data_IF_339498524597
#
_entry.id   IF_339498524597
#
_cell.length_a   1.000
_cell.length_b   1.000
_cell.length_c   1.000
_cell.angle_alpha   90.00
_cell.angle_beta   90.00
_cell.angle_gamma   90.00
#
_symmetry.space_group_name_H-M   'P 1'
#
loop_
_entity.id
_entity.type
_entity.pdbx_description
1 polymer ?
#
# COMPACT_ATOMS: atom_id res chain seq x y z
N UNK A 1 1.92 -3.18 -2.41
CA UNK A 1 3.21 -4.05 -1.57
C UNK A 1 4.33 -2.79 -1.24
N UNK A 2 4.50 -1.60 -1.79
CA UNK A 2 4.96 -1.10 -1.23
C UNK A 2 4.66 -0.17 0.69
N UNK A 3 3.88 -0.34 0.91
CA UNK A 3 3.29 0.07 2.32
C UNK A 3 3.77 -1.60 3.01
N UNK A 4 3.63 -2.63 2.40
CA UNK A 4 4.21 -3.81 3.35
C UNK A 4 5.35 -4.00 3.63
N UNK A 5 5.99 -3.79 2.43
CA UNK A 5 8.01 -2.98 2.15
C UNK A 5 8.21 -2.39 3.56
N UNK A 6 7.85 -1.00 3.52
CA UNK A 6 7.77 -0.33 4.94
C UNK A 6 7.85 -1.03 6.40
N UNK A 7 6.58 -1.68 6.39
CA UNK A 7 5.99 -2.11 7.47
C UNK A 7 6.86 -3.15 7.69
N UNK A 8 7.38 -3.73 7.19
CA UNK A 8 7.92 -5.11 7.01
C UNK A 8 9.66 -4.92 7.67
N UNK A 9 10.30 -3.57 7.08
CA UNK A 9 11.68 -3.03 7.31
C UNK A 9 11.29 -2.47 8.72
N UNK A 10 10.24 -1.85 9.20
CA UNK A 10 10.02 -1.29 10.50
C UNK A 10 9.98 -2.04 11.58
N UNK A 11 8.72 -3.28 11.03
CA UNK A 11 9.18 -5.01 12.20
C UNK A 11 10.18 -5.66 12.19
N UNK A 12 11.09 -5.45 11.02
CA UNK A 12 12.43 -6.38 11.53
C UNK A 12 12.89 -5.76 12.78
N UNK A 13 13.16 -3.81 12.71
CA UNK A 13 13.60 -3.66 13.53
C UNK A 13 13.25 -3.57 15.29
N UNK A 14 11.73 -3.43 15.08
CA UNK A 14 10.69 -3.63 16.51
C UNK A 14 10.95 -4.87 16.80
N UNK A 15 11.23 -6.09 16.26
CA UNK A 15 11.43 -7.33 17.27
C UNK A 15 12.15 -7.61 17.83
N UNK A 16 13.62 -6.40 17.62
CA UNK A 16 14.72 -6.45 18.92
C UNK A 16 14.22 -6.44 20.05
N UNK A 17 12.94 -5.14 20.17
CA UNK A 17 12.65 -4.46 21.37
C UNK A 17 11.35 -4.55 22.17
N UNK A 18 9.97 -5.28 20.91
CA UNK A 18 8.50 -5.32 21.16
C UNK A 18 8.46 -6.56 19.97
N UNK A 19 6.94 -6.80 20.24
CA UNK A 19 6.27 -7.71 19.74
C UNK A 19 5.49 -7.36 17.96
N UNK A 20 6.23 -6.91 17.34
CA UNK A 20 5.01 -6.65 16.17
C UNK A 20 4.08 -7.62 15.59
N UNK A 21 3.15 -7.45 15.06
CA UNK A 21 2.32 -8.13 14.33
C UNK A 21 1.83 -7.17 13.18
N UNK A 22 2.01 -7.60 11.81
CA UNK A 22 1.55 -7.06 10.69
C UNK A 22 0.40 -7.24 10.40
N UNK A 23 -0.32 -6.36 9.81
CA UNK A 23 -1.92 -6.29 9.44
C UNK A 23 -1.95 -5.55 8.25
N UNK A 24 -2.14 -6.94 7.21
CA UNK A 24 -1.90 -6.73 5.37
C UNK A 24 -3.08 -6.52 4.81
N UNK A 25 -3.64 -5.83 4.07
CA UNK A 25 -4.43 -5.85 2.90
C UNK A 25 -3.99 -5.79 1.81
N UNK A 26 -2.95 -6.74 1.63
CA UNK A 26 -2.21 -6.82 0.12
C UNK A 26 -1.63 -7.89 -0.07
N UNK A 27 -1.83 -8.77 0.83
CA UNK A 27 -0.95 -10.25 0.91
C UNK A 27 -0.20 -10.18 1.56
N UNK A 28 1.24 -11.32 1.72
CA UNK A 28 2.27 -11.06 2.44
C UNK A 28 1.85 -11.89 4.05
N UNK A 29 1.21 -13.04 3.88
CA UNK A 29 0.42 -13.72 5.19
C UNK A 29 1.82 -14.93 5.38
N UNK A 30 2.07 -15.23 3.99
CA UNK A 30 3.11 -16.20 4.11
C UNK A 30 4.54 -15.55 4.16
N UNK A 31 4.73 -14.67 3.00
CA UNK A 31 6.35 -14.39 3.03
C UNK A 31 6.83 -13.30 4.57
N UNK A 32 5.76 -12.36 5.02
CA UNK A 32 6.01 -11.91 5.99
C UNK A 32 6.82 -13.05 7.43
N UNK A 33 6.08 -13.44 7.65
CA UNK A 33 6.05 -14.72 9.03
C UNK A 33 7.86 -15.48 8.39
N UNK A 34 7.99 -15.76 7.29
CA UNK A 34 9.28 -16.60 6.47
C UNK A 34 10.63 -15.80 7.01
N UNK A 35 10.51 -14.03 6.58
CA UNK A 35 10.96 -13.86 6.55
C UNK A 35 11.36 -12.52 7.31
N UNK A 36 10.52 -11.88 7.98
CA UNK A 36 10.60 -11.05 9.02
C UNK A 36 10.29 -11.87 10.04
N UNK A 37 10.03 -12.96 10.01
CA UNK A 37 10.05 -14.01 11.33
C UNK A 37 8.64 -13.31 12.58
N UNK A 38 7.72 -12.24 12.07
CA UNK A 38 6.53 -11.82 13.09
C UNK A 38 5.24 -12.14 12.04
N UNK A 39 4.23 -12.44 13.11
CA UNK A 39 3.07 -12.75 13.34
C UNK A 39 2.12 -11.85 11.88
N UNK A 40 1.80 -12.49 10.54
CA UNK A 40 1.18 -11.07 9.91
C UNK A 40 -0.83 -11.97 9.33
N UNK A 41 -1.77 -11.06 9.65
CA UNK A 41 -2.83 -11.06 10.01
C UNK A 41 -3.43 -9.84 8.37
N UNK A 42 -4.10 -10.70 7.87
CA UNK A 42 -4.91 -10.45 6.65
C UNK A 42 -6.49 -10.12 7.10
N UNK A 43 -6.03 -8.80 5.96
CA UNK A 43 -7.99 -7.96 6.45
C UNK A 43 -8.23 -7.76 4.86
N UNK A 44 -8.92 -8.02 4.56
CA UNK A 44 -9.13 -7.44 2.92
C UNK A 44 -9.68 -6.44 2.56
N UNK A 45 -8.92 -5.59 1.58
CA UNK A 45 -8.69 -4.22 1.15
C UNK A 45 -10.03 -3.68 0.87
N UNK A 46 -10.48 -2.57 1.39
CA UNK A 46 -11.34 -1.69 1.10
C UNK A 46 -12.35 -1.60 -0.35
N UNK A 47 -11.06 -1.50 -1.65
CA UNK A 47 -11.52 -1.34 -2.68
C UNK A 47 -11.99 -2.62 -3.12
N UNK A 48 -11.88 -3.96 -2.79
CA UNK A 48 -12.19 -5.20 -3.31
C UNK A 48 -13.66 -5.14 -3.74
N UNK A 49 -14.90 -4.56 -3.69
CA UNK A 49 -15.43 -4.01 -4.38
C UNK A 49 -16.99 -4.91 -3.75
N UNK A 50 -16.64 -6.12 -3.02
CA UNK A 50 -17.43 -7.13 -2.55
C UNK A 50 -17.57 -6.79 -1.05
N UNK A 51 -17.53 -5.70 -0.79
CA UNK A 51 -17.98 -4.86 0.72
C UNK A 51 -18.81 -3.43 0.42
N UNK A 52 -19.71 -3.37 0.70
CA UNK A 52 -20.19 -1.46 0.67
C UNK A 52 -18.86 -0.57 1.87
N UNK A 53 -18.14 0.74 1.40
CA UNK A 53 -17.60 0.88 2.09
C UNK A 53 -17.77 1.36 3.59
N UNK A 54 -18.61 1.27 3.86
CA UNK A 54 -19.62 1.67 4.91
C UNK A 54 -19.53 0.50 6.19
N UNK A 55 -19.93 -0.91 5.82
CA UNK A 55 -19.87 -2.24 5.79
C UNK A 55 -18.27 -2.42 6.31
N UNK A 56 -17.21 -2.23 5.79
CA UNK A 56 -16.10 -2.55 5.20
C UNK A 56 -14.88 -1.49 6.48
N UNK A 57 -15.41 -0.60 6.93
CA UNK A 57 -14.79 0.35 7.76
C UNK A 57 -15.78 -0.06 9.20
N UNK A 58 -16.48 -0.48 9.20
CA UNK A 58 -17.08 -1.46 10.47
C UNK A 58 -16.52 -2.93 10.63
N UNK A 59 -16.24 -3.27 9.85
CA UNK A 59 -15.51 -4.49 9.77
C UNK A 59 -13.97 -4.59 9.96
N UNK A 60 -13.28 -3.63 9.36
CA UNK A 60 -11.90 -3.23 9.59
C UNK A 60 -11.95 -2.73 11.24
N UNK A 61 -12.51 -2.00 11.80
CA UNK A 61 -12.77 -1.73 13.34
C UNK A 61 -13.19 -2.83 14.27
N UNK A 62 -13.79 -3.57 14.12
CA UNK A 62 -14.19 -4.71 14.95
C UNK A 62 -13.08 -6.12 14.61
N UNK A 63 -12.38 -6.41 13.45
CA UNK A 63 -11.24 -7.25 13.28
C UNK A 63 -10.11 -6.18 14.06
N UNK A 64 -9.99 -5.07 14.14
CA UNK A 64 -8.38 -4.43 14.60
C UNK A 64 -8.47 -4.37 16.15
N UNK A 65 -9.81 -4.48 16.50
CA UNK A 65 -10.16 -4.40 18.19
C UNK A 65 -10.56 -5.98 18.73
N UNK A 66 -10.50 -6.82 17.90
CA UNK A 66 -10.56 -8.54 18.26
C UNK A 66 -8.84 -8.74 18.42
N UNK A 67 -7.76 -8.12 17.30
CA UNK A 67 -6.58 -8.20 17.37
C UNK A 67 -5.98 -7.52 18.63
N UNK A 68 -6.40 -6.60 18.67
CA UNK A 68 -6.03 -5.58 19.85
C UNK A 68 -6.04 -6.49 20.94
N UNK A 69 -7.77 -7.03 21.52
CA UNK A 69 -8.02 -8.06 22.43
C UNK A 69 -6.98 -8.80 22.51
N UNK A 70 -6.98 -9.59 21.74
CA UNK A 70 -6.60 -11.00 21.92
C UNK A 70 -4.93 -10.81 22.31
N UNK A 71 -4.42 -10.00 21.58
CA UNK A 71 -2.78 -9.97 21.78
C UNK A 71 -2.11 -8.16 22.95
N UNK A 72 -3.18 -8.07 23.61
CA UNK A 72 -2.93 -6.72 24.49
C UNK A 72 -1.97 -5.88 23.49
N UNK A 73 -2.24 -5.20 22.74
CA UNK A 73 -1.40 -4.81 21.58
C UNK A 73 -1.52 -3.02 21.99
N UNK A 74 -0.45 -2.31 22.52
CA UNK A 74 -0.17 -0.83 23.17
C UNK A 74 -0.10 0.46 21.75
N UNK A 75 -0.04 -0.26 20.72
CA UNK A 75 0.05 0.84 19.61
C UNK A 75 -0.53 0.11 18.77
N UNK A 76 -1.24 0.73 17.61
CA UNK A 76 -1.61 0.66 16.42
C UNK A 76 -1.26 1.72 15.39
N UNK A 77 -0.31 1.17 14.70
CA UNK A 77 0.27 2.28 13.41
C UNK A 77 -0.18 1.75 12.26
N UNK A 78 -0.44 2.32 11.55
CA UNK A 78 -1.58 2.68 10.17
C UNK A 78 0.11 3.35 9.42
N UNK A 79 -0.03 2.40 8.40
CA UNK A 79 1.34 2.97 7.14
C UNK A 79 0.16 3.30 6.07
N UNK A 80 -0.36 4.45 5.36
CA UNK A 80 -1.17 4.67 4.38
C UNK A 80 -1.24 6.25 3.87
N UNK A 81 -1.65 6.58 2.79
CA UNK A 81 -2.27 7.74 2.31
C UNK A 81 -2.90 8.56 3.31
N UNK A 82 -4.22 7.82 3.94
CA UNK A 82 -5.03 8.40 4.66
C UNK A 82 -5.56 7.21 5.70
N UNK A 83 -5.65 7.83 6.85
CA UNK A 83 -6.32 6.37 7.90
C UNK A 83 -7.66 6.29 7.55
N UNK A 84 -8.26 5.06 7.39
CA UNK A 84 -9.46 4.61 7.50
C UNK A 84 -10.51 5.05 8.78
N UNK A 85 -11.60 5.60 8.19
CA UNK A 85 -12.43 5.66 9.60
C UNK A 85 -12.62 4.21 10.37
N UNK A 86 -12.58 3.60 10.22
CA UNK A 86 -12.34 2.16 10.70
C UNK A 86 -10.96 1.91 11.90
N UNK A 87 -10.02 2.33 11.16
CA UNK A 87 -8.95 2.35 12.63
C UNK A 87 -9.04 3.47 13.64
N UNK A 88 -9.50 4.81 12.44
CA UNK A 88 -9.87 5.93 13.55
C UNK A 88 -10.98 5.24 15.11
N UNK A 89 -12.37 4.41 14.44
CA UNK A 89 -13.11 4.25 15.37
C UNK A 89 -12.40 3.42 16.20
N UNK A 90 -11.48 2.35 15.97
CA UNK A 90 -11.06 1.03 16.77
C UNK A 90 -10.09 1.90 18.20
N UNK A 91 -9.75 3.24 17.41
CA UNK A 91 -9.26 3.96 18.59
C UNK A 91 -9.93 4.88 19.55
N UNK A 92 -11.24 5.14 18.97
CA UNK A 92 -12.19 5.46 19.84
C UNK A 92 -12.62 4.93 20.91
N UNK A 93 -12.75 3.52 21.22
CA UNK A 93 -13.48 2.41 21.57
C UNK A 93 -12.32 1.65 22.21
N UNK A 94 -10.85 1.63 22.13
CA UNK A 94 -10.12 1.47 22.85
C UNK A 94 -8.69 2.94 23.42
N UNK A 95 -9.53 3.59 24.18
CA UNK A 95 -8.97 4.50 24.09
C UNK A 95 -7.41 4.79 24.62
N UNK A 96 -6.94 3.71 25.67
CA UNK A 96 -5.56 3.36 26.16
C UNK A 96 -4.77 3.07 24.89
N UNK A 97 -5.36 2.56 23.39
CA UNK A 97 -4.57 2.46 22.39
C UNK A 97 -3.57 3.81 21.79
N UNK A 98 -2.62 3.55 21.54
CA UNK A 98 -1.42 4.75 20.56
C UNK A 98 -2.13 4.52 19.05
N UNK A 99 -2.68 5.16 18.48
CA UNK A 99 -3.00 5.92 17.36
C UNK A 99 -1.12 6.47 16.58
N UNK A 100 -0.86 5.97 15.91
CA UNK A 100 0.10 6.07 15.21
C UNK A 100 -0.06 6.13 13.47
N UNK A 101 0.60 6.98 12.70
CA UNK A 101 0.27 7.94 11.25
C UNK A 101 1.60 7.82 10.63
N UNK A 102 2.15 6.46 9.97
CA UNK A 102 3.43 6.79 9.21
C UNK A 102 2.72 7.04 7.95
N UNK A 103 2.83 8.59 7.71
CA UNK A 103 2.65 9.46 6.43
C UNK A 103 3.50 9.67 5.82
N UNK A 104 3.96 9.46 5.06
CA UNK A 104 5.07 9.66 3.71
C UNK A 104 4.58 11.20 3.36
N UNK A 105 5.78 11.52 3.06
CA UNK A 105 5.86 12.82 2.39
C UNK A 105 6.26 12.79 0.87
N UNK A 106 6.49 14.25 0.29
CA UNK A 106 6.63 13.99 -1.11
C UNK A 106 4.95 13.43 -1.66
N UNK A 107 4.15 14.83 -1.61
CA UNK A 107 2.90 14.54 -2.25
C UNK A 107 2.34 15.46 -3.06
N UNK A 108 1.91 14.84 -4.36
CA UNK A 108 1.71 15.85 -5.93
C UNK A 108 1.17 17.12 -4.77
N UNK A 109 1.55 18.48 -5.91
CA UNK A 109 0.69 19.76 -4.84
C UNK A 109 -0.84 19.67 -5.64
N UNK A 110 -1.46 18.87 -4.70
CA UNK A 110 -3.29 19.01 -4.95
C UNK A 110 -3.23 19.52 -3.72
N UNK A 111 -4.52 20.90 -3.75
CA UNK A 111 -5.51 21.29 -2.78
C UNK A 111 -5.55 19.44 -2.33
N UNK A 112 -5.23 19.64 -1.14
CA UNK A 112 -5.67 18.39 -0.16
C UNK A 112 -7.02 19.29 0.75
N UNK A 113 -8.20 19.12 0.77
CA UNK A 113 -8.28 19.50 1.82
C UNK A 113 -8.45 19.54 3.59
N UNK A 114 -9.23 20.12 3.92
CA UNK A 114 -8.96 20.40 5.47
C UNK A 114 -8.83 18.92 6.23
N UNK A 115 -8.84 17.99 5.14
CA UNK A 115 -9.23 16.29 5.77
C UNK A 115 -7.97 15.90 6.27
N UNK A 116 -6.40 16.07 6.05
CA UNK A 116 -5.39 15.96 6.33
C UNK A 116 -5.27 16.25 7.74
N UNK A 117 -5.54 17.70 8.07
CA UNK A 117 -5.10 18.51 9.25
C UNK A 117 -6.18 17.61 10.02
N UNK A 118 -7.51 17.32 9.81
CA UNK A 118 -8.45 16.89 10.89
C UNK A 118 -7.89 15.41 11.14
N UNK A 119 -7.30 14.54 10.19
CA UNK A 119 -7.27 13.36 10.71
C UNK A 119 -5.66 13.33 11.16
N UNK A 120 -4.82 13.97 10.75
CA UNK A 120 -3.68 14.46 11.73
C UNK A 120 -4.06 14.74 13.28
N UNK A 121 -4.89 15.56 14.06
CA UNK A 121 -5.27 15.57 15.05
C UNK A 121 -5.97 14.36 15.69
N UNK A 122 -6.13 13.71 14.96
CA UNK A 122 -6.81 11.94 15.77
C UNK A 122 -5.72 11.57 15.95
N UNK A 123 -4.45 11.69 15.54
CA UNK A 123 -3.54 10.63 15.94
C UNK A 123 -2.69 11.07 17.27
N UNK A 124 -1.84 10.01 17.74
CA UNK A 124 -0.85 10.11 19.15
C UNK A 124 0.27 10.82 19.01
N UNK A 125 0.56 9.95 17.36
CA UNK A 125 1.73 10.86 16.81
C UNK A 125 1.60 10.36 15.29
N UNK A 126 2.48 11.34 14.47
CA UNK A 126 2.49 10.86 12.55
C UNK A 126 4.16 10.48 12.66
N UNK A 127 4.63 10.01 11.76
CA UNK A 127 6.03 9.40 11.65
C UNK A 127 5.78 9.94 9.88
N UNK A 128 6.98 10.75 9.52
CA UNK A 128 6.98 10.77 8.00
C UNK A 128 8.41 10.35 7.53
N UNK A 129 8.39 9.02 6.74
CA UNK A 129 9.32 8.20 6.81
C UNK A 129 9.89 9.44 5.76
N UNK A 130 11.06 9.42 5.91
CA UNK A 130 11.96 10.57 5.32
C UNK A 130 12.10 10.40 3.88
N UNK A 131 12.57 10.97 2.79
CA UNK A 131 12.96 10.83 0.99
C UNK A 131 13.84 11.77 1.21
N UNK A 132 14.91 11.06 -0.13
CA UNK A 132 16.48 11.72 -0.53
C UNK A 132 15.78 13.04 -1.07
N UNK A 133 14.18 12.67 -1.93
CA UNK A 133 14.37 13.87 -2.81
C UNK A 133 13.47 14.92 -1.49
N UNK A 134 13.20 14.99 -0.35
CA UNK A 134 12.56 15.97 0.41
C UNK A 134 12.98 17.16 0.26
N UNK A 135 14.55 17.72 -0.54
CA UNK A 135 14.59 19.28 -0.26
C UNK A 135 13.50 19.79 -1.16
N UNK A 136 13.13 18.53 -2.74
CA UNK A 136 12.76 18.80 -3.88
C UNK A 136 10.83 19.19 -3.72
N UNK A 137 10.52 18.27 -2.55
CA UNK A 137 9.16 18.37 -1.71
C UNK A 137 8.30 19.77 -2.06
N UNK A 138 6.91 19.54 -3.07
CA UNK A 138 6.30 21.13 -2.95
C UNK A 138 5.05 21.18 -2.29
N UNK A 139 4.80 19.82 -1.86
CA UNK A 139 3.69 19.16 -2.05
C UNK A 139 2.86 19.70 -0.23
N UNK A 140 1.52 19.17 0.47
CA UNK A 140 1.34 19.81 1.32
C UNK A 140 1.35 19.00 2.59
N UNK A 141 2.76 18.40 2.35
CA UNK A 141 2.99 17.83 3.42
C UNK A 141 4.54 18.62 4.03
N UNK A 142 5.33 19.22 3.30
CA UNK A 142 6.55 20.01 3.18
C UNK A 142 7.03 20.30 4.49
N UNK A 143 5.78 21.75 4.63
CA UNK A 143 6.03 22.22 5.79
C UNK A 143 5.14 21.99 7.09
N UNK A 144 4.86 21.09 7.57
CA UNK A 144 3.79 20.59 8.18
C UNK A 144 4.74 20.62 9.53
N UNK A 145 4.38 20.62 10.77
CA UNK A 145 4.99 20.31 11.68
C UNK A 145 4.58 19.23 12.31
N UNK A 146 3.56 18.98 11.88
CA UNK A 146 3.00 17.84 13.69
C UNK A 146 3.31 16.21 12.97
N UNK A 147 4.66 16.08 12.31
CA UNK A 147 5.31 14.81 11.64
C UNK A 147 6.99 14.54 12.45
N UNK A 148 7.35 13.70 13.00
CA UNK A 148 8.45 13.54 13.06
C UNK A 148 8.79 13.15 12.21
N UNK A 149 9.94 13.75 11.55
CA UNK A 149 10.53 13.10 9.95
C UNK A 149 12.03 12.35 10.37
N UNK A 150 11.42 10.97 9.47
CA UNK A 150 13.10 9.80 10.20
C UNK A 150 13.90 10.31 8.84
N UNK A 151 15.11 9.41 8.87
CA UNK A 151 15.38 9.13 7.41
C UNK A 151 14.63 8.12 6.65
N UNK A 152 15.15 8.17 5.79
CA UNK A 152 14.75 6.99 4.45
C UNK A 152 14.33 5.60 5.44
N UNK A 153 13.13 4.65 4.73
CA UNK A 153 12.41 3.75 5.50
C UNK A 153 13.16 3.06 4.18
N UNK A 154 14.08 1.84 4.58
CA UNK A 154 14.68 0.95 3.37
C UNK A 154 14.51 -0.57 4.37
N UNK A 155 13.85 -1.43 2.90
CA UNK A 155 14.16 -2.91 3.39
C UNK A 155 15.34 -3.54 3.12
N UNK A 156 16.24 -2.75 2.36
CA UNK A 156 17.64 -3.22 1.71
C UNK A 156 18.46 -2.77 3.19
N UNK A 157 19.30 -3.61 3.63
CA UNK A 157 20.14 -3.60 4.82
C UNK A 157 21.75 -4.00 4.03
N UNK A 158 23.07 -3.78 4.03
CA UNK A 158 23.81 -4.15 3.21
C UNK A 158 24.28 -5.44 4.44
N UNK A 159 24.07 -5.00 5.42
CA UNK A 159 24.72 -6.46 6.47
C UNK A 159 23.72 -7.94 6.14
N UNK A 160 23.11 -7.68 5.58
CA UNK A 160 22.07 -8.87 5.54
C UNK A 160 21.67 -9.37 4.05
N UNK A 161 21.64 -8.23 3.03
CA UNK A 161 21.95 -8.62 1.83
C UNK A 161 22.50 -9.72 1.03
N UNK A 162 22.43 -10.36 -0.08
CA UNK A 162 23.09 -11.77 -0.28
C UNK A 162 24.20 -11.07 -1.31
N UNK A 163 25.22 -11.50 -1.05
CA UNK A 163 26.13 -10.93 -2.05
C UNK A 163 25.50 -11.29 -3.27
N UNK A 164 26.47 -11.03 -4.34
CA UNK A 164 25.94 -10.97 -5.59
C UNK A 164 25.79 -12.57 -6.32
N UNK A 165 26.74 -13.32 -5.97
CA UNK A 165 26.71 -14.78 -6.38
C UNK A 165 25.41 -15.75 -5.71
N UNK A 166 25.42 -15.46 -4.60
CA UNK A 166 24.42 -16.04 -4.31
C UNK A 166 22.98 -15.47 -4.05
N UNK A 167 23.18 -14.13 -4.70
CA UNK A 167 21.88 -13.37 -4.91
C UNK A 167 21.08 -14.48 -6.12
N UNK A 168 22.06 -14.39 -7.42
CA UNK A 168 21.66 -14.80 -8.51
C UNK A 168 21.65 -16.63 -8.55
N UNK A 169 22.29 -16.95 -7.26
CA UNK A 169 21.34 -18.81 -7.34
C UNK A 169 20.61 -19.08 -7.25
N UNK A 170 20.11 -18.05 -6.06
CA UNK A 170 19.28 -18.15 -5.46
C UNK A 170 17.57 -17.55 -6.84
N UNK A 171 17.96 -16.70 -7.06
CA UNK A 171 17.10 -15.85 -8.33
C UNK A 171 17.53 -17.04 -9.63
N UNK A 172 18.09 -18.23 -9.73
CA UNK A 172 17.90 -18.84 -10.58
C UNK A 172 18.91 -18.16 -11.64
N UNK A 173 19.65 -17.55 -11.88
CA UNK A 173 20.40 -16.77 -12.70
C UNK A 173 21.71 -17.13 -12.98
N UNK A 174 22.20 -16.85 -14.38
CA UNK A 174 23.55 -17.34 -14.50
C UNK A 174 24.47 -16.11 -14.01
N UNK A 175 25.92 -17.13 -13.55
CA UNK A 175 26.83 -16.22 -12.78
C UNK A 175 27.80 -15.12 -13.65
N UNK A 176 27.89 -15.63 -14.74
CA UNK A 176 28.47 -14.53 -15.84
C UNK A 176 27.79 -13.73 -16.85
N UNK A 177 26.44 -13.90 -16.82
CA UNK A 177 25.80 -13.33 -17.87
C UNK A 177 25.08 -11.84 -16.96
N UNK A 178 25.08 -10.70 -17.86
CA UNK A 178 24.65 -9.75 -17.14
C UNK A 178 23.23 -9.43 -16.74
N UNK A 179 22.54 -8.96 -15.96
CA UNK A 179 21.13 -9.57 -15.12
C UNK A 179 20.99 -7.91 -15.38
N UNK A 180 19.57 -7.54 -15.53
CA UNK A 180 18.77 -6.41 -15.31
C UNK A 180 17.02 -6.88 -14.81
N UNK A 181 17.05 -5.94 -13.54
CA UNK A 181 15.82 -5.95 -13.02
C UNK A 181 14.88 -4.77 -14.04
N UNK A 182 13.57 -5.23 -14.07
CA UNK A 182 12.71 -4.35 -14.54
C UNK A 182 11.37 -4.51 -13.81
N UNK A 183 10.96 -3.64 -13.16
CA UNK A 183 9.65 -3.33 -12.24
C UNK A 183 9.37 -2.14 -12.04
N UNK A 184 8.39 -1.73 -13.36
CA UNK A 184 7.78 -0.34 -13.50
C UNK A 184 6.36 -0.65 -13.46
N UNK A 185 6.12 -1.14 -12.40
CA UNK A 185 4.85 -1.16 -11.46
C UNK A 185 3.77 -2.31 -12.14
N UNK A 186 2.48 -2.71 -11.59
CA UNK A 186 1.43 -3.00 -11.80
C UNK A 186 0.31 -2.08 -12.53
N UNK A 187 -0.73 -2.46 -13.71
CA UNK A 187 -1.62 -1.75 -13.55
C UNK A 187 -2.51 -1.71 -15.31
N UNK A 188 -2.41 -0.36 -15.68
CA UNK A 188 -3.53 -0.22 -16.66
C UNK A 188 -2.26 0.07 -18.32
N UNK A 189 -3.12 0.15 -18.98
CA UNK A 189 -2.24 -0.44 -20.51
C UNK A 189 -1.68 0.82 -20.70
N UNK A 190 -1.35 1.99 -19.76
CA UNK A 190 0.26 3.04 -19.75
C UNK A 190 1.15 2.22 -19.22
N UNK A 191 1.16 1.25 -18.19
CA UNK A 191 2.10 1.07 -17.67
C UNK A 191 2.69 -0.36 -18.62
N UNK A 192 2.14 -1.31 -19.16
CA UNK A 192 2.30 -1.79 -20.61
C UNK A 192 3.29 -1.15 -21.42
N UNK A 193 2.60 -0.24 -21.70
CA UNK A 193 3.57 0.64 -23.16
C UNK A 193 4.69 0.87 -22.50
N UNK A 194 4.84 1.74 -21.32
CA UNK A 194 5.86 2.09 -20.90
C UNK A 194 6.89 0.57 -20.81
N UNK A 195 6.32 -0.82 -19.95
CA UNK A 195 7.13 -1.20 -19.62
C UNK A 195 7.86 -2.11 -21.47
N UNK A 196 6.84 -2.45 -22.16
CA UNK A 196 7.30 -3.13 -23.48
C UNK A 196 8.37 -1.76 -24.17
N UNK A 197 8.98 -0.24 -23.97
CA UNK A 197 9.70 0.66 -24.33
C UNK A 197 10.77 0.25 -23.73
N UNK A 198 10.72 0.28 -22.48
CA UNK A 198 11.73 -0.51 -21.73
C UNK A 198 12.62 -1.65 -21.98
N UNK A 199 11.77 -2.37 -22.54
CA UNK A 199 12.26 -3.82 -22.55
C UNK A 199 12.70 -3.67 -24.45
N UNK A 200 12.32 -2.61 -24.84
CA UNK A 200 12.99 -2.49 -26.50
C UNK A 200 14.15 -1.73 -26.39
N UNK A 201 14.94 -1.10 -24.64
CA UNK A 201 15.58 -0.28 -24.80
C UNK A 201 16.65 -1.22 -24.50
N UNK A 202 16.51 -2.25 -24.17
CA UNK A 202 17.45 -3.69 -23.60
C UNK A 202 17.81 -4.45 -24.83
N UNK A 203 17.29 -4.59 -25.92
CA UNK A 203 17.71 -5.08 -27.10
C UNK A 203 19.41 -4.79 -27.75
N UNK A 204 19.69 -5.69 -27.71
CA UNK A 204 21.25 -5.55 -28.20
C UNK A 204 22.17 -5.93 -27.46
N UNK A 205 22.05 -5.99 -26.23
CA UNK A 205 22.78 -5.80 -25.05
C UNK A 205 23.27 -7.64 -24.74
N UNK A 206 24.67 -7.92 -25.31
CA UNK A 206 24.61 -9.19 -25.34
C UNK A 206 24.33 -9.87 -23.81
N UNK A 207 24.10 -10.87 -24.31
CA UNK A 207 24.10 -12.16 -23.11
C UNK A 207 22.90 -11.93 -21.87
N UNK A 208 22.36 -10.92 -22.15
CA UNK A 208 21.67 -10.23 -21.07
C UNK A 208 20.39 -11.45 -20.62
N UNK A 209 20.03 -11.66 -19.51
CA UNK A 209 19.16 -11.69 -18.55
C UNK A 209 18.48 -10.83 -18.11
N UNK A 210 16.91 -10.62 -18.35
CA UNK A 210 16.01 -9.80 -17.79
C UNK A 210 15.07 -10.39 -17.28
N UNK A 211 14.90 -9.64 -15.79
CA UNK A 211 14.26 -10.01 -14.89
C UNK A 211 13.23 -9.69 -14.23
N UNK A 212 11.81 -10.29 -14.75
CA UNK A 212 10.84 -9.29 -14.32
C UNK A 212 10.16 -10.01 -13.23
N UNK A 213 9.58 -9.07 -12.16
CA UNK A 213 8.35 -9.68 -11.04
C UNK A 213 6.89 -9.70 -11.21
N UNK A 214 6.69 -9.10 -12.38
CA UNK A 214 5.48 -9.67 -13.41
C UNK A 214 5.73 -9.22 -14.33
N UNK A 215 5.25 -10.58 -15.38
CA UNK A 215 4.99 -10.15 -16.94
C UNK A 215 3.92 -9.43 -17.15
N UNK A 216 4.55 -8.66 -18.31
CA UNK A 216 3.16 -7.84 -19.27
C UNK A 216 2.14 -8.41 -19.96
N UNK A 217 1.72 -8.35 -19.99
CA UNK A 217 0.30 -9.34 -20.43
C UNK A 217 -1.04 -7.84 -21.25
N UNK A 218 -1.15 -8.48 -22.46
CA UNK A 218 -2.17 -7.38 -22.71
C UNK A 218 -3.47 -7.88 -22.26
N UNK A 219 -4.71 -7.18 -23.03
CA UNK A 219 -6.06 -7.72 -22.14
C UNK A 219 -6.68 -8.88 -23.11
N UNK A 220 -6.02 -9.00 -23.55
CA UNK A 220 -6.32 -10.14 -24.50
C UNK A 220 -5.60 -11.98 -23.80
N UNK A 221 -4.43 -11.35 -23.22
CA UNK A 221 -3.47 -12.51 -22.50
C UNK A 221 -2.06 -12.58 -23.27
N UNK A 222 -2.32 -11.55 -24.26
CA UNK A 222 -0.75 -12.03 -25.14
C UNK A 222 0.17 -11.22 -24.37
N UNK A 223 1.62 -11.78 -25.07
CA UNK A 223 2.77 -11.07 -24.21
C UNK A 223 3.26 -10.06 -24.56
N UNK A 224 3.44 -9.12 -24.15
CA UNK A 224 3.88 -7.44 -24.81
C UNK A 224 5.39 -7.80 -24.78
N UNK A 225 6.26 -8.80 -24.42
CA UNK A 225 7.60 -8.63 -24.49
C UNK A 225 8.03 -9.11 -25.83
N UNK A 226 9.45 -7.95 -26.37
CA UNK A 226 9.96 -7.90 -28.00
C UNK A 226 10.81 -9.26 -27.94
N UNK A 227 10.75 -10.09 -28.96
CA UNK A 227 12.00 -11.39 -29.29
C UNK A 227 13.09 -10.60 -29.16
N UNK A 228 13.53 -12.00 -28.85
CA UNK A 228 15.47 -11.57 -28.65
C UNK A 228 15.79 -11.73 -27.37
N UNK A 229 14.93 -11.18 -26.30
CA UNK A 229 15.24 -11.13 -24.58
C UNK A 229 14.84 -12.42 -24.24
N UNK A 230 16.09 -13.06 -23.04
CA UNK A 230 15.80 -13.94 -22.16
C UNK A 230 15.49 -13.56 -21.11
N UNK A 231 14.38 -13.45 -20.95
CA UNK A 231 13.28 -12.97 -19.89
C UNK A 231 12.95 -14.15 -19.09
N UNK A 232 13.42 -13.53 -17.43
CA UNK A 232 12.81 -14.34 -16.59
C UNK A 232 12.09 -13.84 -15.52
N UNK A 233 10.86 -14.35 -14.64
CA UNK A 233 9.71 -14.32 -13.99
C UNK A 233 10.68 -14.65 -12.84
N UNK A 234 10.55 -13.98 -11.67
CA UNK A 234 10.71 -13.90 -10.58
C UNK A 234 9.78 -13.65 -9.56
N UNK A 235 9.72 -14.66 -8.21
CA UNK A 235 8.06 -14.18 -7.39
C UNK A 235 9.53 -14.31 -6.28
N UNK A 236 10.12 -13.20 -5.84
CA UNK A 236 10.66 -12.93 -4.34
C UNK A 236 10.49 -12.44 -3.80
N UNK A 237 10.72 -12.39 -2.37
CA UNK A 237 10.10 -11.52 -1.22
C UNK A 237 11.26 -11.89 0.27
N UNK A 238 12.00 -10.83 0.56
CA UNK A 238 11.98 -8.93 -0.21
C UNK A 238 13.04 -9.56 -1.22
N UNK A 239 12.39 -8.39 -2.32
CA UNK A 239 13.57 -8.04 -3.33
C UNK A 239 14.94 -7.61 -2.91
N UNK A 240 14.86 -6.34 -2.10
CA UNK A 240 15.91 -6.06 -1.74
C UNK A 240 16.54 -6.73 -1.09
N UNK A 241 16.26 -8.37 -0.57
CA UNK A 241 17.62 -8.87 -0.04
C UNK A 241 18.62 -9.27 -1.55
N UNK A 242 18.34 -9.55 -1.90
CA UNK A 242 19.11 -9.87 -3.76
C UNK A 242 19.35 -8.42 -4.96
N UNK A 243 19.15 -7.37 -4.30
CA UNK A 243 19.49 -6.56 -5.48
C UNK A 243 20.71 -6.57 -5.84
N UNK A 244 21.87 -7.05 -5.37
CA UNK A 244 23.41 -7.20 -5.69
C UNK A 244 23.45 -8.27 -7.00
N UNK A 245 22.36 -8.72 -7.44
CA UNK A 245 21.95 -10.07 -8.30
C UNK A 245 22.01 -9.13 -9.86
N UNK A 246 21.60 -7.79 -9.61
CA UNK A 246 21.51 -7.20 -10.89
C UNK A 246 22.84 -5.96 -11.37
N UNK A 247 23.06 -5.97 -12.21
CA UNK A 247 24.09 -5.26 -13.32
C UNK A 247 23.16 -3.36 -13.60
N UNK A 248 21.78 -3.71 -13.51
CA UNK A 248 21.15 -2.37 -13.93
C UNK A 248 19.90 -2.91 -13.63
N UNK A 249 18.92 -1.80 -13.09
CA UNK A 249 17.37 -1.89 -13.04
C UNK A 249 16.70 -0.62 -13.82
N UNK A 250 15.83 -1.15 -13.93
CA UNK A 250 14.34 -0.17 -14.40
C UNK A 250 13.13 -0.38 -13.73
N UNK A 251 13.07 1.16 -13.05
CA UNK A 251 12.20 1.22 -12.33
C UNK A 251 10.82 1.93 -12.18
N UNK A 252 9.81 1.72 -11.59
CA UNK A 252 9.13 2.77 -11.61
C UNK A 252 9.62 3.59 -10.32
N UNK A 253 9.37 5.26 -9.91
CA UNK A 253 10.29 6.18 -9.39
C UNK A 253 9.10 6.07 -7.60
N UNK A 254 8.55 5.05 -7.65
CA UNK A 254 7.94 4.24 -5.92
C UNK A 254 8.49 4.94 -5.12
N UNK A 255 8.53 4.92 -3.78
CA UNK A 255 9.26 5.50 -2.54
C UNK A 255 9.95 4.19 -2.44
N UNK A 256 10.04 3.12 -2.19
CA UNK A 256 10.57 1.79 -2.06
C UNK A 256 11.25 1.54 -3.22
N UNK A 257 11.19 1.53 -4.44
CA UNK A 257 12.05 1.08 -5.40
C UNK A 257 13.54 2.01 -5.46
N UNK A 258 13.23 3.18 -5.32
CA UNK A 258 14.54 4.70 -4.99
C UNK A 258 15.49 3.94 -3.94
N UNK A 259 14.59 3.91 -2.66
CA UNK A 259 15.08 3.49 -1.49
C UNK A 259 15.38 2.01 -0.79
N UNK A 260 15.31 1.43 -2.01
CA UNK A 260 16.12 0.04 -1.66
C UNK A 260 17.43 0.00 -2.90
N UNK A 261 16.93 0.32 -4.26
CA UNK A 261 18.14 0.17 -5.49
C UNK A 261 19.29 1.05 -5.14
N UNK A 262 18.84 2.34 -4.82
CA UNK A 262 19.86 3.15 -4.85
C UNK A 262 20.69 2.98 -3.49
N UNK A 263 20.58 2.94 -2.42
CA UNK A 263 21.16 2.50 -1.73
C UNK A 263 22.32 0.92 -1.97
N UNK A 264 21.40 0.27 -2.17
CA UNK A 264 22.11 -1.15 -2.81
C UNK A 264 22.98 -0.71 -4.43
N UNK A 265 23.05 0.55 -4.56
CA UNK A 265 23.85 1.02 -5.61
C UNK A 265 23.74 0.37 -6.76
N UNK A 266 22.36 -0.12 -7.51
CA UNK A 266 22.17 -0.47 -8.32
C UNK A 266 21.89 0.73 -9.65
N UNK A 267 22.66 0.31 -10.62
CA UNK A 267 22.42 1.43 -11.96
C UNK A 267 21.26 1.48 -12.11
N UNK A 268 20.47 2.40 -12.07
CA UNK A 268 18.80 2.55 -12.27
C UNK A 268 18.29 3.43 -13.24
N UNK A 269 17.47 3.11 -14.53
CA UNK A 269 16.50 4.09 -14.82
C UNK A 269 15.32 4.39 -14.46
N UNK A 270 14.84 5.63 -14.10
CA UNK A 270 13.85 5.43 -13.38
C UNK A 270 12.59 6.17 -14.13
N UNK A 271 11.57 5.56 -14.62
CA UNK A 271 9.98 6.23 -15.24
C UNK A 271 8.77 6.09 -14.02
N UNK A 272 8.55 7.23 -14.33
CA UNK A 272 7.63 7.86 -12.90
C UNK A 272 6.44 7.45 -13.64
N UNK A 273 5.12 6.92 -12.35
CA UNK A 273 3.75 6.56 -12.76
C UNK A 273 3.35 7.53 -11.95
N UNK A 274 2.67 8.15 -12.96
CA UNK A 274 1.64 9.98 -12.02
C UNK A 274 0.42 9.40 -11.57
N UNK A 275 0.35 8.93 -10.06
CA UNK A 275 -1.11 8.65 -9.91
C UNK A 275 -0.91 8.71 -8.35
N UNK A 276 -2.22 9.35 -8.21
CA UNK A 276 -2.92 9.34 -6.48
C UNK A 276 -1.89 10.35 -6.29
N UNK A 277 -1.63 10.26 -4.61
CA UNK A 277 -0.85 11.70 -3.92
C UNK A 277 1.16 11.40 -3.95
N UNK A 278 1.63 9.94 -4.45
CA UNK A 278 3.16 10.13 -5.03
C UNK A 278 3.67 10.65 -5.63
N UNK A 279 4.31 11.82 -5.40
CA UNK A 279 4.91 12.87 -6.43
C UNK A 279 6.94 12.21 -7.16
N UNK A 280 6.58 11.02 -7.89
CA UNK A 280 7.10 10.43 -8.26
C UNK A 280 8.03 10.90 -9.15
N UNK A 281 7.54 11.68 -9.90
CA UNK A 281 8.52 13.16 -11.41
C UNK A 281 9.35 13.93 -10.29
N UNK A 282 8.72 14.31 -8.93
CA UNK A 282 9.64 15.65 -8.66
C UNK A 282 10.98 14.34 -7.53
N UNK A 283 10.55 13.26 -7.21
CA UNK A 283 11.67 11.95 -6.74
C UNK A 283 12.61 11.72 -8.12
N UNK A 284 11.87 11.60 -9.33
CA UNK A 284 12.87 11.12 -10.85
C UNK A 284 14.33 12.44 -11.24
N UNK A 285 13.24 13.58 -11.01
CA UNK A 285 13.88 14.79 -11.09
C UNK A 285 15.31 15.21 -10.11
N UNK A 286 14.75 14.79 -8.88
CA UNK A 286 16.16 15.26 -8.01
C UNK A 286 16.96 14.11 -8.23
N UNK A 287 16.63 12.44 -8.62
CA UNK A 287 17.76 11.67 -8.94
C UNK A 287 18.51 12.07 -9.72
N UNK A 288 17.96 12.54 -10.90
CA UNK A 288 18.82 12.61 -12.33
C UNK A 288 19.66 13.75 -12.08
N UNK A 289 19.00 15.22 -11.30
CA UNK A 289 19.92 16.41 -10.94
C UNK A 289 21.12 15.82 -10.67
N UNK A 290 21.04 15.16 -9.43
CA UNK A 290 22.21 14.76 -8.72
C UNK A 290 23.09 13.51 -9.45
N UNK A 291 22.19 12.99 -10.57
CA UNK A 291 23.28 12.08 -10.94
C UNK A 291 23.23 10.27 -10.17
N UNK A 292 22.55 10.40 -9.54
CA UNK A 292 22.02 8.63 -8.40
C UNK A 292 21.36 8.28 -9.67
N UNK A 293 20.90 8.37 -10.70
CA UNK A 293 19.90 7.34 -11.83
C UNK A 293 19.61 7.97 -12.69
N UNK A 294 19.15 7.57 -13.95
CA UNK A 294 18.69 8.24 -14.76
C UNK A 294 17.13 8.46 -14.77
N UNK A 295 16.93 9.83 -16.10
CA UNK A 295 14.99 9.84 -15.54
C UNK A 295 15.05 10.05 -16.90
N UNK A 296 13.95 8.16 -17.11
CA UNK A 296 13.39 8.98 -18.39
C UNK A 296 11.65 9.42 -18.49
N UNK A 297 11.55 10.08 -19.40
CA UNK A 297 10.44 10.78 -19.53
C UNK A 297 9.35 9.71 -19.70
N UNK A 298 8.23 10.12 -18.50
CA UNK A 298 7.54 8.99 -18.38
C UNK A 298 6.06 9.04 -19.67
N UNK A 299 6.43 10.39 -20.17
CA UNK A 299 4.86 10.22 -21.37
C UNK A 299 5.87 10.56 -23.04
N UNK A 300 7.04 10.16 -23.19
CA UNK A 300 7.89 9.64 -24.25
C UNK A 300 8.49 8.11 -24.50
N UNK A 301 7.62 7.25 -24.92
CA UNK A 301 8.37 6.21 -24.92
C UNK A 301 9.40 5.92 -25.66
N UNK A 302 9.74 7.03 -26.41
CA UNK A 302 10.92 6.91 -27.34
C UNK A 302 12.08 7.16 -26.43
N UNK A 303 12.14 8.18 -25.94
CA UNK A 303 12.95 8.36 -24.21
C UNK A 303 12.96 7.90 -23.41
N UNK A 304 12.03 6.48 -23.36
CA UNK A 304 11.85 5.22 -22.19
C UNK A 304 13.16 4.47 -23.09
N UNK A 305 12.65 3.90 -24.08
CA UNK A 305 13.68 3.05 -25.20
C UNK A 305 15.65 3.85 -24.50
N UNK A 306 15.56 4.80 -25.29
CA UNK A 306 17.10 5.92 -25.58
C UNK A 306 17.63 6.00 -24.11
N UNK A 307 17.02 6.18 -23.24
CA UNK A 307 17.34 6.51 -21.83
C UNK A 307 18.01 4.90 -21.23
N UNK A 308 17.09 3.81 -21.64
CA UNK A 308 17.39 2.85 -21.16
C UNK A 308 18.37 2.11 -21.96
N UNK A 309 18.81 2.04 -23.08
CA UNK A 309 20.15 2.24 -23.62
C UNK A 309 21.37 2.66 -22.83
N UNK A 310 21.31 3.62 -22.61
CA UNK A 310 22.10 3.93 -22.01
C UNK A 310 23.01 3.18 -20.86
N UNK A 311 21.99 2.21 -20.19
CA UNK A 311 22.49 1.09 -19.08
C UNK A 311 23.66 0.29 -19.95
N UNK A 312 23.40 -0.17 -21.15
CA UNK A 312 24.08 -1.07 -21.59
C UNK A 312 25.71 -0.89 -21.88
N UNK A 313 26.27 0.93 -21.74
CA UNK A 313 27.15 1.28 -21.42
C UNK A 313 27.64 1.07 -20.18
N UNK A 314 28.65 0.36 -19.83
CA UNK A 314 29.56 0.38 -18.92
C UNK A 314 30.06 0.79 -17.62
N UNK A 315 30.56 2.32 -18.75
CA UNK A 315 30.76 3.82 -18.13
C UNK A 315 30.18 4.47 -17.28
N UNK A 316 28.53 4.51 -17.68
CA UNK A 316 27.88 5.06 -17.38
C UNK A 316 27.09 4.16 -16.02
N UNK A 317 27.04 2.67 -16.47
CA UNK A 317 26.81 2.10 -15.24
C UNK A 317 27.61 2.45 -14.20
N UNK A 318 29.14 2.67 -14.10
CA UNK A 318 30.22 2.76 -13.04
C UNK A 318 29.74 4.12 -12.66
N UNK A 319 29.35 5.37 -13.38
CA UNK A 319 29.51 6.09 -12.71
C UNK A 319 28.31 6.46 -11.79
N UNK A 320 26.92 5.84 -12.52
CA UNK A 320 26.43 5.72 -11.16
C UNK A 320 26.19 5.04 -10.13
N UNK A 321 26.66 3.90 -10.14
CA UNK A 321 27.23 3.13 -9.19
C UNK A 321 28.25 4.34 -7.82
N UNK A 322 29.08 4.71 -8.43
CA UNK A 322 30.21 6.14 -7.74
C UNK A 322 29.38 6.85 -7.03
N UNK A 323 28.19 7.09 -8.16
CA UNK A 323 26.88 8.32 -7.38
C UNK A 323 26.73 7.99 -5.83
N UNK A 324 25.17 6.51 -6.44
CA UNK A 324 24.95 5.86 -5.09
C UNK A 324 26.03 5.80 -3.77
N UNK A 325 27.00 5.54 -3.90
CA UNK A 325 27.99 5.69 -2.55
C UNK A 325 27.93 6.82 -1.61
N UNK A 326 27.33 7.99 -2.13
CA UNK A 326 27.51 9.25 -1.63
C UNK A 326 26.05 9.64 -0.95
N UNK A 327 24.93 8.27 -0.94
CA UNK A 327 23.73 8.57 -0.34
C UNK A 327 24.00 8.90 1.13
N UNK A 328 23.38 9.26 1.92
CA UNK A 328 22.75 8.93 2.87
C UNK A 328 22.30 8.03 3.53
N UNK A 329 22.68 7.36 4.58
CA UNK A 329 22.15 6.01 5.14
C UNK A 329 20.21 5.80 5.18
N UNK A 330 19.76 4.74 5.17
CA UNK A 330 18.46 4.92 5.58
C UNK A 330 18.09 4.34 6.25
N UNK A 331 18.19 4.86 7.44
CA UNK A 331 17.83 4.44 8.48
C UNK A 331 16.60 4.61 9.22
N UNK A 332 15.78 5.49 8.68
CA UNK A 332 14.58 5.50 9.14
C UNK A 332 13.47 4.46 9.57
N UNK A 333 13.91 3.06 8.76
CA UNK A 333 13.03 2.04 9.96
C UNK A 333 13.49 1.84 11.20
N UNK A 334 14.66 1.96 11.33
CA UNK A 334 15.26 1.58 13.46
C UNK A 334 14.57 3.05 14.01
N UNK A 335 14.87 4.23 13.45
CA UNK A 335 14.14 5.62 13.76
C UNK A 335 12.23 5.48 14.49
N UNK A 336 11.93 4.83 13.42
CA UNK A 336 10.10 4.61 13.61
C UNK A 336 10.09 3.64 14.57
N UNK A 337 10.62 2.40 14.60
CA UNK A 337 10.89 1.72 15.28
C UNK A 337 10.80 1.92 16.63
N UNK A 338 12.08 2.58 17.04
CA UNK A 338 12.11 3.54 18.02
C UNK A 338 10.82 4.51 18.92
N UNK A 339 10.35 5.21 17.79
CA UNK A 339 9.44 6.21 17.80
C UNK A 339 7.95 5.46 18.65
N UNK A 340 8.06 3.83 17.52
CA UNK A 340 6.68 2.99 18.01
C UNK A 340 6.96 2.66 19.58
N UNK A 341 8.03 2.15 19.68
CA UNK A 341 8.39 1.66 20.75
C UNK A 341 7.78 2.35 22.32
N UNK A 342 8.59 3.98 21.98
CA UNK A 342 8.04 4.84 22.85
C UNK A 342 6.68 5.08 23.22
N UNK A 343 5.78 4.93 22.31
CA UNK A 343 4.09 4.95 22.19
C UNK A 343 3.78 4.03 22.46
N UNK A 344 4.54 3.04 22.90
CA UNK A 344 3.98 1.45 23.94
C UNK A 344 4.48 1.82 25.09
N UNK A 345 5.29 2.58 25.32
CA UNK A 345 5.78 2.39 26.90
C UNK A 345 5.06 3.74 28.00
N UNK A 346 4.50 4.63 26.81
CA UNK A 346 3.86 5.71 27.64
C UNK A 346 2.35 5.63 27.45
N UNK A 347 1.80 5.55 28.99
CA UNK A 347 0.46 4.98 29.20
C UNK A 347 -0.23 6.69 28.89
N UNK A 348 -0.71 6.17 27.63
CA UNK A 348 -1.85 6.88 26.66
C UNK A 348 -3.22 7.03 27.29
N UNK A 349 -3.32 8.06 28.88
CA UNK A 349 -4.38 7.78 29.32
C UNK A 349 -5.31 8.35 28.63
N UNK A 350 -6.94 8.37 28.93
CA UNK A 350 -7.74 8.78 28.05
C UNK A 350 -7.56 9.93 27.58
N UNK A 351 -7.63 10.51 26.03
CA UNK A 351 -6.85 11.76 25.95
C UNK A 351 -9.05 12.67 26.08
N UNK A 352 -9.46 12.90 26.70
CA UNK A 352 -11.13 13.36 26.69
C UNK A 352 -10.70 14.71 25.65
N UNK A 353 -9.41 15.23 26.04
CA UNK A 353 -9.25 16.48 25.26
C UNK A 353 -8.89 16.41 24.19
N UNK A 354 -8.42 15.74 23.68
CA UNK A 354 -8.13 15.67 21.94
C UNK A 354 -9.32 15.46 20.90
N UNK A 355 -10.46 14.37 21.56
CA UNK A 355 -12.11 14.20 21.22
C UNK A 355 -12.53 15.33 21.45
N UNK A 356 -12.77 15.86 22.51
CA UNK A 356 -13.48 16.94 23.07
C UNK A 356 -12.83 18.17 22.21
N UNK A 357 -11.59 18.17 21.93
CA UNK A 357 -11.41 19.30 21.00
C UNK A 357 -11.81 19.17 19.56
N UNK A 358 -11.74 18.05 19.39
CA UNK A 358 -12.45 17.80 17.83
C UNK A 358 -13.37 18.45 18.09
N UNK A 359 -15.05 17.06 18.77
CA UNK A 359 -15.64 17.66 18.42
C UNK A 359 -16.41 19.50 18.60
N UNK A 360 -15.54 20.01 19.40
CA UNK A 360 -15.45 21.60 19.29
C UNK A 360 -15.08 22.06 18.12
N UNK A 361 -13.97 21.73 17.36
CA UNK A 361 -13.40 21.89 16.14
C UNK A 361 -14.38 21.41 14.90
N UNK A 362 -15.15 20.45 15.12
CA UNK A 362 -15.59 19.74 14.29
C UNK A 362 -17.44 21.03 14.24
N UNK A 363 -17.41 21.48 15.08
CA UNK A 363 -18.51 22.72 15.29
C UNK A 363 -18.28 23.71 15.20
N UNK A 364 -17.45 24.43 15.15
CA UNK A 364 -16.74 25.63 14.91
C UNK A 364 -16.36 25.82 13.41
N UNK A 365 -16.49 24.76 12.67
CA UNK A 365 -15.92 24.92 11.22
C UNK A 365 -16.68 24.23 10.58
N UNK A 366 -18.12 25.32 10.44
CA UNK A 366 -18.99 24.76 9.28
C UNK A 366 -19.23 24.24 8.16
N UNK A 367 -18.31 23.28 7.73
CA UNK A 367 -17.23 23.01 6.68
C UNK A 367 -17.12 21.58 6.51
N UNK A 368 -18.38 20.69 7.73
CA UNK A 368 -18.40 19.53 6.76
C UNK A 368 -19.44 19.58 5.96
N UNK A 369 -19.51 19.25 4.89
CA UNK A 369 -20.37 19.27 3.86
C UNK A 369 -21.80 18.47 4.07
N UNK A 370 -22.47 19.30 3.99
CA UNK A 370 -23.99 18.77 4.16
C UNK A 370 -24.11 17.23 4.04
N UNK A 371 -23.40 17.11 2.57
CA UNK A 371 -23.32 15.23 2.40
C UNK A 371 -22.52 14.24 3.78
N UNK A 372 -21.49 15.04 4.51
CA UNK A 372 -20.91 14.16 5.49
C UNK A 372 -21.44 14.24 6.92
N UNK A 373 -22.09 15.88 6.96
CA UNK A 373 -22.89 15.69 7.71
C UNK A 373 -24.29 14.80 7.86
N UNK A 374 -25.11 14.47 6.62
CA UNK A 374 -26.21 13.56 6.37
C UNK A 374 -25.17 11.97 6.41
N UNK A 375 -24.24 12.16 6.03
CA UNK A 375 -23.82 10.60 6.33
C UNK A 375 -23.52 10.14 7.67
N UNK A 376 -22.87 11.21 8.04
CA UNK A 376 -23.17 10.98 10.13
C UNK A 376 -24.20 10.87 10.53
N UNK A 377 -25.21 11.74 10.71
CA UNK A 377 -26.84 11.12 10.87
C UNK A 377 -26.96 10.30 10.48
N UNK A 378 -27.04 9.88 9.47
CA UNK A 378 -27.87 8.21 9.00
C UNK A 378 -26.53 6.88 9.34
N UNK A 379 -25.32 7.27 9.83
CA UNK A 379 -24.57 6.60 10.97
C UNK A 379 -24.79 6.21 11.63
N UNK A 380 -25.78 7.39 12.99
CA UNK A 380 -25.94 7.12 14.04
C UNK A 380 -26.96 6.42 13.85
N UNK A 381 -28.55 6.44 13.11
CA UNK A 381 -29.61 6.35 12.64
C UNK A 381 -29.58 4.73 12.47
N UNK A 382 -28.40 4.19 11.35
CA UNK A 382 -28.04 2.88 11.37
C UNK A 382 -27.90 2.48 12.72
N UNK A 383 -26.80 2.79 13.41
CA UNK A 383 -26.37 2.33 15.13
C UNK A 383 -27.26 1.83 16.07
N UNK A 384 -28.41 3.01 15.72
CA UNK A 384 -29.55 3.14 16.54
C UNK A 384 -30.78 2.09 16.21
N UNK A 385 -31.07 1.55 14.88
CA UNK A 385 -31.57 1.00 14.38
C UNK A 385 -30.85 -0.50 14.32
N UNK A 386 -29.62 -0.61 14.45
CA UNK A 386 -29.20 -2.14 14.53
C UNK A 386 -29.62 -2.52 16.60
N UNK A 387 -29.24 -1.16 17.29
CA UNK A 387 -29.39 -1.75 18.51
C UNK A 387 -30.85 -2.41 18.91
N UNK A 388 -31.98 -1.78 18.17
CA UNK A 388 -33.34 -2.10 18.29
C UNK A 388 -33.67 -3.44 17.18
N UNK A 389 -32.70 -3.75 16.45
CA UNK A 389 -32.72 -5.21 15.86
C UNK A 389 -31.53 -6.25 15.97
N UNK A 390 -31.67 -7.01 17.14
CA UNK A 390 -30.74 -7.71 17.50
C UNK A 390 -30.36 -8.70 16.47
N UNK A 391 -31.18 -9.10 15.99
CA UNK A 391 -31.10 -10.74 15.10
C UNK A 391 -30.29 -10.63 13.84
N UNK A 392 -29.58 -9.37 13.70
CA UNK A 392 -28.68 -9.98 12.18
C UNK A 392 -27.03 -10.36 12.91
N UNK A 393 -27.56 -11.32 11.90
CA UNK A 393 -26.17 -12.60 12.29
C UNK A 393 -24.99 -12.38 11.01
N UNK A 394 -23.71 -11.65 10.96
CA UNK A 394 -22.94 -11.90 10.51
C UNK A 394 -22.33 -13.09 9.98
N UNK A 395 -22.25 -13.86 9.04
CA UNK A 395 -21.77 -14.79 9.03
C UNK A 395 -20.53 -14.80 8.03
N UNK A 396 -19.31 -15.16 8.24
CA UNK A 396 -18.20 -14.94 7.31
C UNK A 396 -17.92 -16.30 6.95
N UNK A 397 -18.64 -16.32 5.63
CA UNK A 397 -18.30 -18.09 4.63
C UNK A 397 -16.57 -17.45 3.78
N UNK A 398 -15.69 -18.20 4.48
CA UNK A 398 -14.88 -18.44 3.36
C UNK A 398 -14.79 -19.31 2.61
N UNK A 399 -15.25 -19.10 1.19
CA UNK A 399 -14.66 -19.99 0.17
C UNK A 399 -14.09 -20.20 -0.59
N UNK A 400 -13.26 -21.72 -0.38
CA UNK A 400 -12.42 -21.75 -1.25
C UNK A 400 -12.52 -22.09 -2.62
N UNK A 401 -14.11 -22.08 -3.43
CA UNK A 401 -14.84 -22.72 -4.12
C UNK A 401 -14.05 -21.51 -5.64
N UNK A 402 -14.13 -22.57 -6.47
CA UNK A 402 -13.99 -22.02 -7.75
C UNK A 402 -15.22 -21.23 -8.74
N UNK A 403 -16.26 -21.58 -7.99
CA UNK A 403 -17.61 -21.62 -8.51
C UNK A 403 -18.33 -20.77 -7.23
N UNK A 404 -17.79 -20.05 -7.10
CA UNK A 404 -18.54 -18.92 -5.74
C UNK A 404 -19.16 -17.88 -6.64
N UNK A 405 -20.32 -17.22 -6.62
CA UNK A 405 -21.28 -16.12 -7.89
C UNK A 405 -21.85 -17.08 -8.36
N UNK A 406 -21.89 -18.76 -8.36
CA UNK A 406 -23.43 -19.13 -8.85
C UNK A 406 -24.54 -18.59 -8.60
N UNK A 407 -25.28 -19.58 -9.07
CA UNK A 407 -27.20 -19.39 -9.13
C UNK A 407 -27.38 -19.71 -7.84
N UNK A 408 -26.71 -20.61 -7.35
CA UNK A 408 -26.76 -20.76 -5.96
C UNK A 408 -26.94 -19.23 -4.77
N UNK A 409 -25.82 -18.57 -4.80
CA UNK A 409 -25.25 -17.52 -4.15
C UNK A 409 -26.10 -16.01 -4.65
N UNK A 410 -26.39 -16.19 -5.46
CA UNK A 410 -27.53 -15.27 -6.25
C UNK A 410 -28.92 -15.29 -5.46
N UNK A 411 -29.31 -16.76 -4.89
CA UNK A 411 -30.51 -16.82 -4.48
C UNK A 411 -30.69 -16.82 -2.87
N UNK A 412 -29.47 -17.12 -2.14
CA UNK A 412 -29.16 -17.11 -0.89
C UNK A 412 -29.45 -15.83 -0.80
N UNK A 413 -28.47 -14.98 -1.53
CA UNK A 413 -28.32 -13.65 -1.74
C UNK A 413 -30.02 -13.30 -1.49
N UNK A 414 -30.91 -13.47 -2.41
CA UNK A 414 -32.41 -13.17 -2.83
C UNK A 414 -33.14 -13.62 -1.14
N UNK A 415 -32.90 -14.77 -1.05
CA UNK A 415 -33.56 -15.19 0.72
C UNK A 415 -33.33 -13.99 1.37
N UNK A 416 -32.11 -13.61 1.60
CA UNK A 416 -31.56 -12.76 2.37
C UNK A 416 -32.22 -11.08 2.39
N UNK A 417 -31.84 -10.94 0.93
CA UNK A 417 -32.70 -9.85 1.27
C UNK A 417 -34.50 -9.53 1.25
N UNK A 418 -35.31 -11.09 0.59
CA UNK A 418 -36.53 -10.81 1.35
C UNK A 418 -37.04 -11.55 2.87
N UNK A 419 -35.92 -11.07 3.62
CA UNK A 419 -35.35 -11.49 5.25
C UNK A 419 -36.40 -13.00 5.84
N UNK A 420 -35.88 -14.13 4.59
CA UNK A 420 -35.84 -15.13 4.92
C UNK A 420 -35.01 -16.30 5.88
N UNK A 421 -33.48 -15.45 5.36
CA UNK A 421 -32.49 -15.55 6.09
C UNK A 421 -31.66 -14.37 6.59
N UNK A 422 -31.36 -14.04 7.84
CA UNK A 422 -31.21 -12.89 8.52
C UNK A 422 -29.53 -12.97 8.32
N UNK A 423 -28.63 -13.09 7.49
CA UNK A 423 -27.45 -13.03 7.56
C UNK A 423 -26.96 -12.17 6.89
N UNK A 424 -25.70 -11.64 6.98
CA UNK A 424 -24.60 -10.77 6.20
C UNK A 424 -23.94 -11.76 5.89
N UNK A 425 -23.59 -11.69 4.30
CA UNK A 425 -22.00 -12.55 3.93
C UNK A 425 -21.23 -11.89 3.74
N UNK A 426 -20.14 -12.12 4.33
CA UNK A 426 -18.51 -12.10 3.56
C UNK A 426 -18.34 -13.06 2.97
N UNK A 427 -17.74 -12.46 1.46
CA UNK A 427 -17.47 -13.40 0.25
C UNK A 427 -16.45 -13.33 0.34
N UNK A 428 -15.52 -14.59 0.65
CA UNK A 428 -13.97 -14.05 0.07
C UNK A 428 -13.60 -14.53 -1.35
N UNK A 429 -13.42 -14.18 -1.91
CA UNK A 429 -13.17 -15.02 -3.26
C UNK A 429 -12.76 -14.12 -4.72
N UNK A 430 -12.34 -14.08 -5.60
CA UNK A 430 -12.67 -13.60 -6.86
C UNK A 430 -12.86 -13.79 -7.93
N UNK A 431 -13.05 -14.34 -9.00
CA UNK A 431 -13.11 -14.43 -10.44
C UNK A 431 -14.00 -13.44 -11.04
N UNK A 432 -13.62 -13.08 -12.62
CA UNK A 432 -13.75 -11.60 -12.55
C UNK A 432 -15.17 -11.68 -12.90
N UNK A 433 -15.54 -13.04 -13.43
CA UNK A 433 -17.26 -12.75 -13.59
C UNK A 433 -18.15 -12.88 -12.33
N UNK A 434 -17.36 -13.40 -11.39
CA UNK A 434 -18.00 -12.78 -9.87
C UNK A 434 -17.91 -10.97 -9.54
N UNK A 435 -16.73 -10.39 -10.40
CA UNK A 435 -17.15 -9.44 -9.80
C UNK A 435 -18.23 -8.05 -11.05
N UNK A 436 -18.24 -8.76 -11.77
CA UNK A 436 -19.58 -8.38 -12.59
C UNK A 436 -20.70 -8.66 -12.01
N UNK A 437 -21.03 -9.61 -11.81
CA UNK A 437 -22.77 -10.34 -11.25
C UNK A 437 -22.73 -9.55 -9.73
N UNK A 438 -21.58 -10.05 -8.85
CA UNK A 438 -21.64 -8.81 -7.85
C UNK A 438 -22.24 -7.57 -7.73
N UNK A 439 -21.50 -6.60 -8.26
CA UNK A 439 -21.94 -5.04 -8.59
C UNK A 439 -23.19 -5.03 -9.10
N UNK A 440 -24.01 -6.12 -10.01
CA UNK A 440 -25.77 -6.48 -9.82
C UNK A 440 -26.44 -6.72 -8.86
N UNK A 441 -25.86 -7.50 -7.63
CA UNK A 441 -26.11 -8.22 -6.59
C UNK A 441 -26.08 -6.97 -5.79
N UNK A 442 -24.94 -6.37 -5.24
CA UNK A 442 -25.04 -5.43 -4.17
C UNK A 442 -25.71 -4.31 -4.94
N UNK A 443 -25.76 -3.61 -5.98
CA UNK A 443 -26.78 -3.04 -6.35
C UNK A 443 -28.18 -3.22 -6.18
N UNK A 444 -28.58 -4.36 -6.54
CA UNK A 444 -30.00 -5.15 -6.24
C UNK A 444 -30.61 -5.19 -4.47
N UNK A 445 -29.47 -5.42 -3.86
CA UNK A 445 -29.60 -5.52 -2.40
C UNK A 445 -29.30 -4.65 -2.01
N UNK A 446 -28.72 -3.17 -1.93
CA UNK A 446 -28.84 -2.05 -1.65
C UNK A 446 -30.71 -1.11 -2.02
N UNK A 447 -30.81 -1.57 -3.15
CA UNK A 447 -32.33 -1.01 -3.85
C UNK A 447 -33.28 -1.57 -2.90
N UNK A 448 -32.84 -2.91 -2.44
CA UNK A 448 -33.90 -3.42 -2.00
C UNK A 448 -34.05 -3.29 -0.89
N UNK A 449 -33.24 -3.29 0.26
CA UNK A 449 -32.80 -2.56 1.67
C UNK A 449 -33.38 -1.24 1.40
N UNK A 450 -33.22 -0.27 0.73
CA UNK A 450 -33.59 1.23 0.48
C UNK A 450 -35.24 1.17 0.44
N UNK A 451 -35.88 0.24 -0.41
CA UNK A 451 -37.54 0.08 -0.63
C UNK A 451 -37.80 -0.49 1.26
N UNK A 452 -37.03 -1.14 1.55
CA UNK A 452 -37.59 -1.58 2.68
C UNK A 452 -37.89 -0.96 4.03
N UNK A 453 -36.47 -0.21 4.12
CA UNK A 453 -36.55 1.36 4.90
C UNK A 453 -37.19 2.41 4.61
N UNK A 454 -38.08 2.46 3.32
CA UNK A 454 -38.95 3.13 3.00
C UNK A 454 -40.44 2.74 3.49
N UNK A 455 -40.78 1.38 2.49
CA UNK A 455 -41.96 0.97 3.60
C UNK A 455 -41.98 0.59 4.70
N UNK A 456 -41.35 0.49 5.70
CA UNK A 456 -41.33 1.14 7.15
C UNK A 456 -42.10 2.29 7.48
N UNK A 457 -41.38 3.03 6.62
CA UNK A 457 -41.63 4.75 7.06
C UNK A 457 -43.24 5.26 6.42
N UNK A 458 -43.51 4.09 5.96
CA UNK A 458 -44.96 4.50 5.62
C UNK A 458 -45.87 3.66 6.23
N UNK A 459 -45.67 2.97 7.40
CA UNK A 459 -46.55 2.36 8.22
C UNK A 459 -46.09 2.56 9.35
N UNK A 460 -45.18 3.52 9.94
CA UNK A 460 -44.91 3.95 11.19
C UNK A 460 -46.12 5.80 11.14
#
# INVERSE_FOLDING_TARGET
>A
MGHLARASAIALELKEIANPIIVSMAGGVAEVPNFVGVRCEYIPGRDRGWMPRKLWDAYLRDRLLALIEETDAQVLSFDGVVPYPGVISAKLKKNDLALVWVRRGLWQRKPQGLALGLQSMMMDAIIEPGDFARVYDHGPTKNRKDAVVTSAVSLYQESTALDRNEARLVLGLDLNRPAVLVQLGTGDSDVNEKMTAALKGLIGWKDLQVVLTKKPIDVNGNSLVPDGLDIKQVRYFPLANVLHAFDAAICATGYNGVHELLPAQVPTVLVSNIRGTDDQETRAIWCDDLGYALRADHADLENITETVKLLQDPEERSRLHRMCKKLPEANGAKEAAQILYEMATVKHGAQPAAIARMRLKSRDFGLVSYRQLANAVYRQLALVYRKFNPHIVVQIVKTDSPHFGDETDAQTMRQLINGEVRYEHLITGASDNYRRRRDEIASSAYGTMRRVVNTHKESL
#
